data_IF_807465319914
#
_entry.id   IF_807465319914
#
_cell.length_a   1.000
_cell.length_b   1.000
_cell.length_c   1.000
_cell.angle_alpha   90.00
_cell.angle_beta   90.00
_cell.angle_gamma   90.00
#
_symmetry.space_group_name_H-M   'P 1'
#
loop_
_entity.id
_entity.type
_entity.pdbx_description
1 polymer ?
#
# COMPACT_ATOMS: atom_id res chain seq x y z
N UNK A 1 0.20 10.14 -14.44
CA UNK A 1 -0.72 9.92 -13.89
C UNK A 1 -2.02 10.54 -13.92
N UNK A 2 -3.20 10.38 -14.12
CA UNK A 2 -4.27 11.06 -14.20
C UNK A 2 -4.95 11.05 -12.77
N UNK A 3 -5.68 12.18 -12.76
CA UNK A 3 -6.83 11.84 -11.29
C UNK A 3 -7.66 11.08 -11.08
N UNK A 4 -8.37 10.65 -12.46
CA UNK A 4 -8.99 9.25 -12.57
C UNK A 4 -8.12 7.78 -12.41
N UNK A 5 -6.84 8.22 -12.26
CA UNK A 5 -6.20 7.04 -11.82
C UNK A 5 -6.13 6.90 -10.40
N UNK A 6 -5.57 8.00 -9.68
CA UNK A 6 -5.29 7.88 -8.54
C UNK A 6 -7.10 7.82 -7.79
N UNK A 7 -7.85 8.35 -8.16
CA UNK A 7 -8.93 7.98 -7.52
C UNK A 7 -9.75 6.40 -7.65
N UNK A 8 -9.58 5.93 -8.58
CA UNK A 8 -9.73 4.48 -8.69
C UNK A 8 -8.71 4.13 -7.52
N UNK A 9 -7.33 4.20 -7.80
CA UNK A 9 -6.31 3.72 -6.72
C UNK A 9 -6.79 3.79 -4.79
N UNK A 10 -7.19 5.18 -4.89
CA UNK A 10 -7.68 5.01 -3.54
C UNK A 10 -8.83 4.78 -3.42
N UNK A 11 -10.08 4.63 -3.75
CA UNK A 11 -11.08 3.47 -3.71
C UNK A 11 -10.70 2.17 -3.45
N UNK A 12 -9.92 1.41 -4.20
CA UNK A 12 -9.05 0.21 -3.60
C UNK A 12 -8.50 0.10 -2.92
N UNK A 13 -7.41 1.15 -2.84
CA UNK A 13 -6.95 0.96 -1.13
C UNK A 13 -7.53 0.85 -0.51
N UNK A 14 -8.36 2.07 0.36
CA UNK A 14 -9.68 2.24 1.10
C UNK A 14 -10.24 0.50 1.32
N UNK A 15 -10.78 0.26 0.49
CA UNK A 15 -11.43 -0.92 0.30
C UNK A 15 -10.47 -2.36 0.89
N UNK A 16 -9.53 -2.11 0.27
CA UNK A 16 -8.47 -3.56 0.78
C UNK A 16 -7.48 -3.66 1.15
N UNK A 17 -6.91 -2.46 1.44
CA UNK A 17 -5.29 -2.33 2.13
C UNK A 17 -5.10 -1.35 3.17
N UNK A 18 -6.06 -0.58 3.30
CA UNK A 18 -6.21 0.26 4.34
C UNK A 18 -6.43 -0.10 5.69
N UNK A 19 -7.00 -1.34 5.95
CA UNK A 19 -7.42 -2.14 7.00
C UNK A 19 -6.04 -2.63 8.03
N UNK A 20 -5.20 -2.84 7.44
CA UNK A 20 -3.96 -3.52 7.22
C UNK A 20 -2.74 -2.39 7.49
N UNK A 21 -2.91 -1.22 6.76
CA UNK A 21 -1.88 -0.92 6.16
C UNK A 21 -1.98 0.71 6.20
N UNK A 22 -3.41 1.12 7.45
CA UNK A 22 -3.80 2.48 7.88
C UNK A 22 -4.08 3.19 6.45
N UNK A 23 -5.14 4.07 6.56
CA UNK A 23 -5.90 4.80 5.54
C UNK A 23 -4.48 6.15 5.11
N UNK A 24 -3.64 6.44 6.04
CA UNK A 24 -2.12 7.04 5.45
C UNK A 24 -1.35 6.42 4.86
N UNK A 25 -1.30 4.86 4.72
CA UNK A 25 -0.24 4.12 4.73
C UNK A 25 0.93 4.23 5.48
N UNK A 26 0.56 4.70 7.09
CA UNK A 26 1.78 4.43 7.55
C UNK A 26 1.81 3.38 8.61
N UNK A 27 1.17 2.20 8.08
CA UNK A 27 1.09 0.97 8.76
C UNK A 27 0.36 0.90 9.53
N UNK A 28 -0.01 0.34 10.63
CA UNK A 28 -1.45 -0.13 12.11
C UNK A 28 -1.36 1.05 12.63
N UNK A 29 -2.54 1.56 12.74
CA UNK A 29 -3.51 2.79 13.24
C UNK A 29 -3.00 1.18 14.58
N UNK A 30 -2.05 2.11 15.88
CA UNK A 30 -2.25 1.52 17.10
C UNK A 30 -3.03 0.78 17.96
N UNK A 31 -4.36 0.81 17.40
CA UNK A 31 -5.38 0.65 17.71
C UNK A 31 -6.65 -0.41 16.99
N UNK A 32 -5.71 -2.01 17.33
CA UNK A 32 -6.89 -2.90 16.18
C UNK A 32 -8.11 -3.14 17.34
N UNK A 33 -9.68 -2.85 16.58
CA UNK A 33 -11.03 -3.59 17.72
C UNK A 33 -10.81 -4.82 17.93
N UNK A 34 -10.11 -5.69 17.16
CA UNK A 34 -9.77 -7.30 17.28
C UNK A 34 -9.31 -7.75 18.16
N UNK A 35 -8.09 -7.40 18.80
CA UNK A 35 -7.14 -7.77 19.59
C UNK A 35 -6.33 -8.42 19.35
N UNK A 36 -6.57 -9.32 17.93
CA UNK A 36 -5.48 -9.99 17.54
C UNK A 36 -4.17 -9.74 17.12
N UNK A 37 -4.01 -8.07 16.99
CA UNK A 37 -2.30 -7.50 17.13
C UNK A 37 -1.52 -7.54 17.75
N UNK A 38 -2.24 -7.59 19.66
CA UNK A 38 -1.19 -8.20 20.58
C UNK A 38 -0.24 -9.20 20.38
N UNK A 39 -0.93 -10.24 19.92
CA UNK A 39 -0.16 -11.93 20.02
C UNK A 39 0.74 -11.85 18.58
N UNK A 40 0.04 -10.69 17.47
CA UNK A 40 0.88 -11.07 16.57
C UNK A 40 1.56 -10.06 15.82
N UNK A 41 2.29 -9.49 16.23
CA UNK A 41 2.37 -8.07 15.33
C UNK A 41 3.32 -8.32 14.22
N UNK A 42 3.68 -9.37 13.75
CA UNK A 42 3.92 -10.39 12.14
C UNK A 42 2.80 -9.81 11.64
N UNK A 43 1.82 -9.39 11.79
CA UNK A 43 0.90 -9.25 11.04
C UNK A 43 0.46 -7.76 10.77
N UNK A 44 1.09 -7.10 11.13
CA UNK A 44 1.01 -5.90 10.53
C UNK A 44 1.34 -5.33 9.42
N UNK A 45 0.36 -4.05 8.47
CA UNK A 45 1.03 -3.94 6.89
C UNK A 45 1.83 -2.91 7.30
N UNK A 46 3.19 -3.03 6.51
CA UNK A 46 4.34 -2.48 6.58
C UNK A 46 3.84 -0.63 6.24
N UNK A 47 4.67 0.11 6.90
CA UNK A 47 4.55 1.50 6.18
C UNK A 47 4.96 1.92 5.02
N UNK A 48 3.95 1.82 4.49
CA UNK A 48 4.07 2.28 2.91
C UNK A 48 4.70 3.11 2.67
N UNK A 49 4.96 4.51 3.01
CA UNK A 49 5.69 5.81 3.17
C UNK A 49 6.99 5.71 3.70
N UNK A 50 7.30 4.63 4.23
CA UNK A 50 8.74 5.17 4.72
C UNK A 50 10.07 5.06 3.80
N UNK A 51 11.14 5.68 3.63
CA UNK A 51 11.68 6.12 2.93
C UNK A 51 12.03 4.52 1.57
N UNK A 52 12.26 3.39 1.92
CA UNK A 52 12.69 2.10 1.00
C UNK A 52 11.32 1.78 0.71
N UNK A 53 10.02 2.01 1.18
CA UNK A 53 9.00 1.22 0.43
C UNK A 53 8.50 2.55 -0.20
N UNK A 54 8.89 3.86 -0.31
CA UNK A 54 8.30 4.75 -1.50
C UNK A 54 9.32 5.12 -2.63
N UNK A 55 10.79 4.65 -1.98
CA UNK A 55 11.58 4.50 -3.23
C UNK A 55 11.58 3.14 -3.93
N UNK A 56 10.57 2.13 -3.63
CA UNK A 56 10.64 0.99 -4.44
C UNK A 56 9.27 1.46 -5.25
N UNK A 57 8.11 2.11 -4.95
CA UNK A 57 7.31 2.91 -5.17
C UNK A 57 7.50 3.03 -6.49
N UNK A 58 8.76 4.40 -6.55
CA UNK A 58 8.95 5.12 -7.71
C UNK A 58 10.17 4.28 -8.44
N UNK A 59 10.89 3.78 -7.97
CA UNK A 59 11.96 3.19 -8.84
C UNK A 59 11.50 1.76 -9.16
N UNK A 60 10.81 0.96 -8.83
CA UNK A 60 10.82 -0.46 -8.89
C UNK A 60 9.09 -0.62 -8.35
N UNK A 61 8.01 0.11 -9.47
CA UNK A 61 6.45 0.08 -9.09
C UNK A 61 5.92 -1.55 -9.26
N UNK A 62 7.00 -2.36 -10.01
CA UNK A 62 6.51 -3.44 -10.54
C UNK A 62 6.65 -4.68 -9.23
N UNK A 63 7.68 -4.29 -8.18
CA UNK A 63 7.74 -4.97 -7.30
C UNK A 63 6.49 -4.99 -6.25
N UNK A 64 6.19 -3.82 -6.25
CA UNK A 64 4.77 -3.60 -5.26
C UNK A 64 3.20 -4.16 -6.04
N UNK A 65 3.54 -4.20 -7.44
CA UNK A 65 2.47 -4.94 -8.10
C UNK A 65 2.54 -6.08 -8.01
N UNK A 66 3.70 -6.93 -7.67
CA UNK A 66 4.10 -7.97 -7.31
C UNK A 66 3.05 -8.80 -6.31
N UNK A 67 3.77 -7.84 -5.42
CA UNK A 67 2.91 -8.69 -4.00
C UNK A 67 1.79 -8.33 -3.88
N UNK A 68 1.17 -6.97 -4.64
CA UNK A 68 -0.43 -6.80 -4.44
C UNK A 68 -1.21 -8.57 -5.32
N UNK A 69 -0.43 -8.50 -6.58
CA UNK A 69 -0.99 -10.01 -7.38
C UNK A 69 -0.80 -11.03 -6.81
N UNK A 70 0.43 -11.32 -6.12
CA UNK A 70 0.52 -13.13 -5.77
C UNK A 70 0.57 -12.63 -4.29
N UNK A 71 0.77 -12.16 -3.81
CA UNK A 71 0.68 -11.99 -1.90
C UNK A 71 2.49 -12.21 -1.58
N UNK A 72 2.66 -12.44 -0.69
CA UNK A 72 3.60 -12.89 0.34
C UNK A 72 3.44 -13.45 1.44
N UNK A 73 4.63 -13.78 2.33
CA UNK A 73 4.65 -14.98 2.95
C UNK A 73 3.12 -14.30 4.59
N UNK A 74 2.94 -12.94 4.81
CA UNK A 74 2.36 -12.11 5.61
C UNK A 74 1.16 -11.49 4.47
N UNK A 75 1.07 -10.76 3.62
CA UNK A 75 0.08 -10.46 2.77
C UNK A 75 -0.65 -11.43 1.69
N UNK A 76 -1.82 -11.75 1.59
CA UNK A 76 -2.32 -12.76 0.75
C UNK A 76 -2.88 -11.61 -0.71
N UNK A 77 -2.58 -12.91 -1.87
CA UNK A 77 -2.59 -12.30 -3.17
C UNK A 77 -4.40 -11.40 -3.39
N UNK A 78 -4.37 -10.54 -4.10
CA UNK A 78 -5.73 -9.97 -4.91
C UNK A 78 -5.93 -10.37 -6.04
N UNK A 79 -5.23 -11.08 -6.94
CA UNK A 79 -5.00 -10.74 -8.22
C UNK A 79 -6.82 -11.87 -8.17
N UNK A 80 -7.31 -12.18 -7.33
CA UNK A 80 -8.97 -12.24 -7.91
C UNK A 80 -10.16 -11.28 -7.48
N UNK A 81 -9.48 -10.84 -6.29
CA UNK A 81 -10.46 -9.08 -6.63
C UNK A 81 -10.24 -7.85 -6.83
N UNK A 82 -9.02 -7.69 -7.52
CA UNK A 82 -8.77 -6.44 -8.23
C UNK A 82 -8.14 -6.85 -9.76
N UNK A 83 -8.71 -6.33 -10.82
CA UNK A 83 -8.23 -6.42 -11.76
C UNK A 83 -7.17 -5.70 -12.48
N UNK A 84 -5.97 -6.27 -13.35
CA UNK A 84 -5.03 -5.53 -13.22
C UNK A 84 -4.58 -4.47 -13.38
N UNK A 85 -5.48 -3.61 -13.85
CA UNK A 85 -5.59 -1.92 -14.41
C UNK A 85 -5.93 -1.40 -12.91
N UNK A 86 -6.83 -1.88 -12.15
CA UNK A 86 -7.10 -1.15 -10.53
C UNK A 86 -5.74 -1.43 -9.60
N UNK A 87 -5.11 -2.66 -9.62
CA UNK A 87 -3.74 -3.17 -9.15
C UNK A 87 -2.40 -2.09 -9.45
N UNK A 88 -2.19 -2.04 -10.94
CA UNK A 88 -1.53 0.03 -10.79
C UNK A 88 -1.96 0.79 -10.52
N UNK A 89 -2.97 0.97 -10.39
CA UNK A 89 -3.93 2.23 -9.78
C UNK A 89 -3.97 2.41 -8.42
N UNK A 90 -3.29 1.28 -7.39
CA UNK A 90 -3.60 1.31 -6.58
C UNK A 90 -2.11 1.65 -6.19
N UNK A 91 -0.72 0.92 -6.80
CA UNK A 91 0.64 1.15 -6.78
C UNK A 91 0.87 3.19 -7.49
N UNK A 92 0.03 2.97 -7.79
CA UNK A 92 0.64 4.93 -8.11
C UNK A 92 -0.24 5.57 -7.23
N UNK A 93 -0.70 5.28 -6.62
CA UNK A 93 -1.76 5.92 -5.22
C UNK A 93 -0.74 5.64 -3.58
N UNK A 94 -0.07 4.65 -3.81
CA UNK A 94 1.11 3.98 -2.68
C UNK A 94 2.09 5.16 -2.93
N UNK A 95 2.51 5.50 -4.31
CA UNK A 95 3.54 6.31 -4.73
C UNK A 95 3.17 7.38 -4.10
N UNK A 96 1.98 8.26 -4.21
CA UNK A 96 1.36 9.34 -4.17
C UNK A 96 1.25 9.76 -2.64
N UNK A 97 1.00 8.78 -1.70
CA UNK A 97 0.80 8.73 -0.43
C UNK A 97 2.63 8.83 0.43
N UNK A 98 3.70 8.37 -0.49
CA UNK A 98 4.89 8.54 -0.15
C UNK A 98 5.69 9.67 0.01
N UNK A 99 4.92 9.84 -1.67
CA UNK A 99 5.40 11.28 -2.02
C UNK A 99 4.84 12.75 -1.07
N UNK A 100 3.36 12.71 -0.47
CA UNK A 100 3.60 13.62 0.46
C UNK A 100 3.87 13.83 1.56
N UNK A 101 4.44 12.18 2.13
CA UNK A 101 5.12 12.21 3.23
C UNK A 101 6.38 12.35 3.49
N UNK A 102 6.89 12.49 2.15
CA UNK A 102 8.31 12.75 1.78
C UNK A 102 8.68 13.67 0.91
N UNK A 103 8.43 15.01 0.93
CA UNK A 103 8.14 15.98 0.23
C UNK A 103 9.52 16.29 -0.59
N UNK A 104 10.51 16.56 0.36
CA UNK A 104 11.92 16.35 -0.21
C UNK A 104 12.48 15.29 -0.47
N UNK A 105 12.02 14.23 -0.44
CA UNK A 105 13.07 12.84 -1.20
C UNK A 105 13.10 13.65 -2.72
N UNK A 106 14.28 13.72 -3.49
CA UNK A 106 14.92 13.69 -4.79
C UNK A 106 14.02 12.63 -5.32
N UNK A 107 13.10 13.07 -5.82
CA UNK A 107 12.25 11.62 -6.67
C UNK A 107 13.21 10.48 -7.54
N UNK A 108 13.75 9.60 -6.60
CA UNK A 108 14.48 8.49 -6.86
C UNK A 108 15.15 8.05 -7.37
#
# INVERSE_FOLDING_TARGET
VTPEILEIGKDKYDTYCSVCHGPDGKGPLTANPSGLTKRAPQLMGANLTDERLYGLATKRPGEIYHVITMGNVIMGAYKSQLEPDERWAVVRYVEALGRVQNPNSEDG
#
